data_IF_178448534027
#
_entry.id   IF_178448534027
#
_cell.length_a   1.000
_cell.length_b   1.000
_cell.length_c   1.000
_cell.angle_alpha   90.00
_cell.angle_beta   90.00
_cell.angle_gamma   90.00
#
_symmetry.space_group_name_H-M   'P 1'
#
loop_
_entity.id
_entity.type
_entity.pdbx_description
1 polymer ?
#
# COMPACT_ATOMS: atom_id res chain seq x y z
N UNK A 1 -19.25 6.38 30.49
CA UNK A 1 -17.92 7.29 30.64
C UNK A 1 -16.82 7.18 29.81
N UNK A 2 -16.84 5.63 28.60
CA UNK A 2 -15.52 5.99 27.88
C UNK A 2 -15.17 6.99 26.73
N UNK A 3 -15.98 7.86 26.58
CA UNK A 3 -16.06 8.91 24.96
C UNK A 3 -15.96 10.14 25.86
N UNK A 4 -15.31 10.47 27.54
CA UNK A 4 -15.70 11.66 28.37
C UNK A 4 -16.37 12.46 27.45
N UNK A 5 -17.45 12.29 27.29
CA UNK A 5 -18.84 13.39 27.02
C UNK A 5 -19.48 14.14 28.11
N UNK A 6 -18.83 13.79 29.38
CA UNK A 6 -18.77 14.75 30.39
C UNK A 6 -18.10 15.44 30.73
N UNK A 7 -17.19 16.00 29.95
CA UNK A 7 -16.01 16.64 30.03
C UNK A 7 -16.53 17.94 28.80
N UNK A 8 -15.97 18.92 28.95
CA UNK A 8 -15.86 20.20 27.94
C UNK A 8 -15.26 19.64 26.54
N UNK A 9 -15.78 20.43 25.87
CA UNK A 9 -14.83 20.22 24.02
C UNK A 9 -13.16 19.99 24.52
N UNK A 10 -12.42 21.31 24.60
CA UNK A 10 -10.97 21.37 25.27
C UNK A 10 -10.56 20.13 25.49
N UNK A 11 -11.16 20.35 27.16
CA UNK A 11 -10.55 19.12 27.74
C UNK A 11 -10.46 17.33 27.11
N UNK A 12 -11.61 17.55 26.51
CA UNK A 12 -11.26 16.27 25.84
C UNK A 12 -10.90 15.76 24.63
N UNK A 13 -10.46 16.97 24.13
CA UNK A 13 -9.45 17.12 23.20
C UNK A 13 -7.62 17.33 23.36
N UNK A 14 -7.69 17.01 24.58
CA UNK A 14 -6.45 17.50 24.90
C UNK A 14 -6.23 15.68 25.49
N UNK A 15 -6.78 15.50 26.45
CA UNK A 15 -7.08 14.02 27.00
C UNK A 15 -6.63 13.40 25.96
N UNK A 16 -7.27 13.01 24.45
CA UNK A 16 -7.36 12.58 23.07
C UNK A 16 -5.73 12.77 23.06
N UNK A 17 -4.95 13.60 22.56
CA UNK A 17 -3.34 14.05 22.58
C UNK A 17 -2.92 13.90 23.35
N UNK A 18 -2.82 13.44 24.57
CA UNK A 18 -2.16 13.07 25.67
C UNK A 18 -2.46 11.50 26.00
N UNK A 19 -3.29 10.66 25.37
CA UNK A 19 -3.81 9.82 24.98
C UNK A 19 -2.91 9.48 23.92
N UNK A 20 -3.00 9.61 23.02
CA UNK A 20 -1.99 9.35 21.37
C UNK A 20 -0.73 9.47 21.12
N UNK A 21 -0.08 10.36 22.12
CA UNK A 21 0.98 10.59 22.95
C UNK A 21 2.01 9.44 23.46
N UNK A 22 0.97 9.00 24.00
CA UNK A 22 1.32 7.76 25.18
C UNK A 22 1.25 6.24 24.27
N UNK A 23 0.92 6.30 22.59
CA UNK A 23 0.06 5.24 22.01
C UNK A 23 -1.15 4.33 22.40
N UNK A 24 -1.83 5.24 23.31
CA UNK A 24 -3.27 4.61 23.79
C UNK A 24 -4.44 5.43 22.45
N UNK A 25 -4.51 4.41 21.55
CA UNK A 25 -5.28 5.31 20.83
C UNK A 25 -6.59 4.37 20.80
N UNK A 26 -6.85 3.69 22.35
CA UNK A 26 -8.18 3.09 22.90
C UNK A 26 -8.34 1.89 21.91
N UNK A 27 -10.18 1.51 22.22
CA UNK A 27 -10.47 -0.07 21.64
C UNK A 27 -11.05 0.41 20.61
N UNK A 28 -10.70 -1.00 19.47
CA UNK A 28 -11.89 -0.49 18.39
C UNK A 28 -13.24 -1.07 18.33
N UNK A 29 -13.98 -0.21 17.92
CA UNK A 29 -15.60 -0.35 17.70
C UNK A 29 -15.50 -1.26 17.09
N UNK A 30 -15.08 -1.77 16.04
CA UNK A 30 -15.63 -2.99 15.13
C UNK A 30 -14.79 -4.30 15.53
N UNK A 31 -13.97 -4.33 16.08
CA UNK A 31 -13.11 -5.84 16.76
C UNK A 31 -13.13 -6.17 18.10
N UNK A 32 -13.66 -5.03 19.16
CA UNK A 32 -13.18 -4.84 20.35
C UNK A 32 -11.63 -5.46 20.73
N UNK A 33 -10.93 -4.94 20.40
CA UNK A 33 -9.20 -5.25 20.26
C UNK A 33 -8.92 -3.58 20.38
N UNK A 34 -7.68 -3.61 21.20
CA UNK A 34 -6.88 -2.46 20.90
C UNK A 34 -6.66 -1.67 19.62
N UNK A 35 -6.59 -0.48 19.28
CA UNK A 35 -6.39 0.15 18.18
C UNK A 35 -4.53 -0.34 17.78
N UNK A 36 -3.75 -0.47 18.67
CA UNK A 36 -2.69 -0.27 18.81
C UNK A 36 -2.44 -1.89 18.43
N UNK A 37 -2.81 -2.68 18.90
CA UNK A 37 -2.53 -3.95 18.71
C UNK A 37 -3.25 -4.74 17.05
N UNK A 38 -4.07 -3.76 16.36
CA UNK A 38 -4.20 -3.60 14.95
C UNK A 38 -3.43 -3.33 14.32
N UNK A 39 -2.95 -2.16 14.80
CA UNK A 39 -1.68 -1.38 13.80
C UNK A 39 -0.26 -2.87 13.79
N UNK A 40 -0.25 -2.74 15.16
CA UNK A 40 1.18 -4.06 15.14
C UNK A 40 1.06 -4.54 14.46
N UNK A 41 0.01 -5.49 14.45
CA UNK A 41 -0.46 -6.74 13.26
C UNK A 41 -0.54 -6.37 12.32
N UNK A 42 -0.46 -5.08 11.51
CA UNK A 42 -0.80 -4.69 10.22
C UNK A 42 0.48 -4.45 9.73
N UNK A 43 1.57 -4.13 10.51
CA UNK A 43 2.69 -3.11 10.44
C UNK A 43 3.55 -4.13 9.33
N UNK A 44 4.03 -5.33 10.30
CA UNK A 44 4.96 -6.28 9.08
C UNK A 44 4.32 -6.39 7.78
N UNK A 45 3.20 -6.22 7.73
CA UNK A 45 2.75 -6.37 5.97
C UNK A 45 3.18 -5.39 4.83
N UNK A 46 2.30 -4.12 5.78
CA UNK A 46 2.96 -2.82 4.93
C UNK A 46 4.46 -2.42 5.01
N UNK A 47 5.23 -2.86 6.25
CA UNK A 47 6.77 -2.23 5.92
C UNK A 47 7.15 -3.64 4.66
N UNK A 48 6.85 -4.83 4.54
CA UNK A 48 7.62 -5.43 3.42
C UNK A 48 6.94 -4.85 2.19
N UNK A 49 5.70 -4.97 1.98
CA UNK A 49 5.62 -4.14 0.62
C UNK A 49 5.88 -3.00 0.41
N UNK A 50 5.98 -2.23 1.41
CA UNK A 50 6.84 -0.65 1.23
C UNK A 50 8.53 -0.95 0.89
N UNK A 51 8.96 -2.15 1.30
CA UNK A 51 10.37 -2.49 1.23
C UNK A 51 10.80 -2.78 -0.12
N UNK A 52 9.83 -3.92 -0.29
CA UNK A 52 9.92 -4.38 -1.34
C UNK A 52 9.60 -3.56 -2.60
N UNK A 53 8.81 -2.85 -2.77
CA UNK A 53 8.18 -1.88 -3.93
C UNK A 53 9.62 -0.82 -3.90
N UNK A 54 9.97 -0.31 -2.92
CA UNK A 54 10.91 0.65 -3.24
C UNK A 54 12.26 -0.20 -3.62
N UNK A 55 12.82 -1.00 -3.01
CA UNK A 55 14.06 -1.79 -3.79
C UNK A 55 13.70 -2.35 -5.56
N UNK A 56 12.34 -2.71 -5.36
CA UNK A 56 12.10 -2.89 -7.00
C UNK A 56 12.47 -2.04 -7.86
N UNK A 57 11.41 -0.42 -7.50
CA UNK A 57 11.49 0.85 -8.07
C UNK A 57 12.66 1.38 -8.24
N UNK A 58 13.92 1.53 -7.06
CA UNK A 58 15.09 2.12 -7.45
C UNK A 58 16.12 0.87 -8.33
N UNK A 59 15.65 0.13 -8.27
CA UNK A 59 16.32 -1.42 -8.93
C UNK A 59 16.58 -1.32 -10.82
N UNK A 60 15.05 -1.08 -10.89
CA UNK A 60 14.76 -0.96 -12.21
C UNK A 60 14.95 0.28 -12.56
N UNK A 61 14.22 1.61 -12.14
CA UNK A 61 14.26 2.96 -12.61
C UNK A 61 15.22 3.67 -12.42
N UNK A 62 16.26 3.19 -11.73
CA UNK A 62 17.71 3.78 -11.61
C UNK A 62 18.23 3.45 -12.99
N UNK A 63 18.49 2.15 -13.30
CA UNK A 63 19.39 1.84 -14.89
C UNK A 63 18.17 2.21 -15.64
N UNK A 64 17.33 2.44 -16.06
CA UNK A 64 16.69 2.77 -16.90
C UNK A 64 16.82 4.45 -17.09
N UNK A 65 16.63 4.94 -16.08
CA UNK A 65 16.96 6.75 -16.28
C UNK A 65 18.19 6.49 -16.37
N UNK A 66 19.08 6.16 -16.10
CA UNK A 66 20.65 6.32 -16.66
C UNK A 66 20.76 5.68 -18.25
N UNK A 67 20.25 4.72 -18.60
CA UNK A 67 20.54 4.46 -19.85
C UNK A 67 19.53 5.44 -20.67
N UNK A 68 18.33 5.35 -20.29
CA UNK A 68 17.72 6.49 -21.36
C UNK A 68 18.76 8.03 -21.41
N UNK A 69 19.20 8.57 -20.20
CA UNK A 69 20.39 9.62 -20.05
C UNK A 69 21.44 9.75 -21.27
N UNK A 70 21.97 8.60 -21.47
CA UNK A 70 23.11 8.44 -21.98
C UNK A 70 22.73 8.03 -23.67
N UNK A 71 21.53 7.43 -24.11
CA UNK A 71 21.06 7.22 -25.73
C UNK A 71 20.13 8.13 -25.90
N UNK A 72 20.29 9.75 -25.41
CA UNK A 72 19.07 10.78 -25.74
C UNK A 72 18.95 11.03 -26.68
N UNK A 73 17.91 11.15 -27.28
CA UNK A 73 17.62 11.44 -28.63
C UNK A 73 17.50 10.11 -29.86
N UNK A 74 17.89 8.77 -29.31
CA UNK A 74 17.42 7.73 -30.20
C UNK A 74 16.09 7.30 -29.87
N UNK A 75 15.84 6.07 -30.76
CA UNK A 75 14.91 5.36 -31.11
C UNK A 75 14.10 4.96 -29.42
N UNK A 76 15.34 4.52 -28.62
CA UNK A 76 14.32 4.09 -27.36
C UNK A 76 14.35 5.11 -26.29
N UNK A 77 15.02 6.22 -26.60
CA UNK A 77 14.53 7.09 -25.62
C UNK A 77 13.24 7.56 -25.79
N UNK A 78 12.81 7.64 -27.41
CA UNK A 78 11.48 8.21 -27.66
C UNK A 78 10.11 7.00 -27.30
N UNK A 79 10.61 5.71 -27.49
CA UNK A 79 9.79 4.45 -26.94
C UNK A 79 9.31 4.95 -25.53
N UNK A 80 10.78 4.83 -24.78
CA UNK A 80 10.31 5.08 -23.69
C UNK A 80 9.60 6.41 -23.08
N UNK A 81 9.58 7.71 -23.40
CA UNK A 81 9.29 8.87 -23.51
C UNK A 81 7.97 8.31 -23.65
N UNK A 82 7.23 7.89 -24.60
CA UNK A 82 5.84 7.66 -25.23
C UNK A 82 5.34 6.39 -24.16
N UNK A 83 5.61 5.35 -23.99
CA UNK A 83 5.40 4.70 -23.13
C UNK A 83 4.94 5.13 -21.65
N UNK A 84 5.90 6.09 -21.44
CA UNK A 84 5.65 6.86 -19.91
C UNK A 84 4.70 8.34 -19.86
N UNK A 85 4.69 8.61 -21.24
CA UNK A 85 3.16 9.38 -21.42
C UNK A 85 2.32 8.58 -21.32
N UNK A 86 1.85 7.54 -21.67
CA UNK A 86 1.07 6.63 -21.56
C UNK A 86 0.43 6.16 -20.27
N UNK A 87 1.54 5.73 -19.21
CA UNK A 87 1.41 5.84 -18.07
C UNK A 87 0.93 6.62 -16.88
N UNK A 88 1.75 7.48 -17.23
CA UNK A 88 1.12 8.88 -16.65
C UNK A 88 -0.67 9.27 -16.93
N UNK A 89 -1.44 9.56 -18.49
CA UNK A 89 -2.65 9.83 -18.46
C UNK A 89 -3.38 8.68 -17.74
N UNK A 90 -3.03 7.66 -17.28
CA UNK A 90 -4.16 6.81 -16.67
C UNK A 90 -3.72 6.74 -15.19
N UNK A 91 -4.76 7.02 -14.74
CA UNK A 91 -4.91 7.20 -13.39
C UNK A 91 -4.79 6.19 -12.47
N UNK A 92 -3.30 5.96 -11.52
CA UNK A 92 -3.34 4.93 -10.65
C UNK A 92 -4.13 3.59 -10.13
N UNK A 93 -5.72 4.40 -9.52
CA UNK A 93 -6.09 3.62 -9.22
C UNK A 93 -6.96 2.48 -10.46
N UNK A 94 -6.98 3.20 -11.33
CA UNK A 94 -7.61 2.36 -12.89
C UNK A 94 -6.81 1.62 -13.24
N UNK A 95 -5.53 1.80 -13.25
CA UNK A 95 -4.43 1.23 -13.66
C UNK A 95 -4.12 -0.66 -12.47
N UNK A 96 -4.29 -0.03 -11.13
CA UNK A 96 -4.18 -1.37 -10.52
C UNK A 96 -6.10 -2.32 -10.14
N UNK A 97 -6.42 -1.78 -10.98
CA UNK A 97 -8.04 -2.45 -10.82
C UNK A 97 -7.94 -3.12 -12.21
N UNK A 98 -7.06 -2.59 -13.80
CA UNK A 98 -7.32 -3.11 -14.86
C UNK A 98 -5.69 -4.38 -14.00
N UNK A 99 -4.61 -4.59 -12.95
CA UNK A 99 -4.10 -5.17 -12.78
C UNK A 99 -4.76 -6.61 -12.27
N UNK A 100 -5.35 -6.06 -11.12
CA UNK A 100 -6.53 -6.78 -9.99
C UNK A 100 -7.28 -7.48 -11.28
N UNK A 101 -8.27 -7.29 -12.20
CA UNK A 101 -8.80 -8.16 -13.29
C UNK A 101 -8.27 -9.18 -13.68
N UNK A 102 -6.95 -8.61 -14.55
CA UNK A 102 -5.68 -9.45 -15.46
C UNK A 102 -5.60 -10.30 -14.18
N UNK A 103 -4.91 -10.14 -13.17
CA UNK A 103 -3.85 -10.93 -12.52
C UNK A 103 -4.51 -12.05 -10.94
N UNK A 104 -5.83 -11.14 -10.68
CA UNK A 104 -6.10 -11.95 -8.88
C UNK A 104 -7.89 -12.11 -9.83
N UNK A 105 -8.56 -11.56 -10.81
CA UNK A 105 -9.83 -11.43 -10.82
C UNK A 105 -10.65 -12.92 -11.01
N UNK A 106 -9.47 -13.98 -11.34
CA UNK A 106 -10.17 -15.34 -11.47
C UNK A 106 -10.79 -16.08 -13.31
N UNK A 107 -10.51 -14.62 -13.98
CA UNK A 107 -11.23 -14.44 -15.67
C UNK A 107 -9.83 -14.88 -16.54
N UNK A 108 -8.83 -14.90 -16.26
CA UNK A 108 -7.49 -14.37 -17.07
C UNK A 108 -6.33 -15.44 -16.26
N UNK A 109 -5.05 -14.45 -15.44
CA UNK A 109 -4.03 -15.55 -15.54
C UNK A 109 -4.12 -15.68 -14.20
N UNK A 110 -5.21 -15.45 -13.28
CA UNK A 110 -5.67 -15.93 -11.97
C UNK A 110 -3.69 -16.22 -10.90
N UNK A 111 -2.87 -15.61 -11.07
CA UNK A 111 -1.76 -15.65 -10.90
C UNK A 111 -1.20 -14.78 -9.34
N UNK A 112 -2.44 -14.11 -8.85
CA UNK A 112 -2.15 -13.47 -6.94
C UNK A 112 -3.05 -13.88 -7.03
N UNK A 113 -3.78 -14.09 -5.41
CA UNK A 113 -4.67 -13.96 -4.77
C UNK A 113 -5.39 -12.52 -4.23
N UNK A 114 -6.58 -12.65 -4.14
CA UNK A 114 -7.60 -11.26 -4.46
C UNK A 114 -7.53 -10.71 -3.17
N UNK A 115 -7.68 -11.38 -2.06
CA UNK A 115 -7.12 -11.40 -0.65
C UNK A 115 -6.09 -11.73 0.17
N UNK A 116 -5.48 -11.50 1.02
CA UNK A 116 -4.35 -12.13 1.61
C UNK A 116 -3.11 -11.86 0.80
N UNK A 117 -1.54 -12.54 1.07
CA UNK A 117 -0.48 -12.73 0.56
C UNK A 117 -0.20 -13.76 -0.09
N UNK A 118 -0.89 -15.11 0.33
CA UNK A 118 -1.26 -16.65 0.05
C UNK A 118 -2.33 -16.54 -0.90
N UNK A 119 -2.17 -17.70 -1.95
CA UNK A 119 -3.08 -18.46 -2.36
C UNK A 119 -3.76 -19.63 -1.75
N UNK A 120 -5.26 -19.45 -2.14
CA UNK A 120 -6.02 -20.47 -1.08
C UNK A 120 -5.76 -21.48 -1.03
N UNK A 121 -5.14 -22.43 -1.71
CA UNK A 121 -4.14 -23.63 -1.59
C UNK A 121 -3.13 -23.64 -0.88
N UNK A 122 -2.39 -22.31 -0.36
CA UNK A 122 -1.08 -22.73 0.01
C UNK A 122 -0.77 -23.72 1.20
N UNK A 123 -1.90 -23.31 2.07
CA UNK A 123 -1.48 -24.29 3.32
C UNK A 123 -1.85 -26.23 2.80
N UNK A 124 -1.78 -26.13 1.33
CA UNK A 124 -2.21 -27.71 1.56
C UNK A 124 -0.91 -27.58 0.43
N UNK A 125 -0.25 -27.07 0.19
CA UNK A 125 0.81 -27.08 -0.31
C UNK A 125 1.96 -26.69 0.49
N UNK A 126 1.85 -27.05 1.78
CA UNK A 126 3.18 -26.93 2.91
C UNK A 126 2.49 -27.64 3.96
#
# INVERSE_FOLDING_TARGET
>A
AQYGFDKSAPERFWLMLKNYAQLDFGESFFKGQSVTDLIIEKLPVSISLGLWSTLLIYMIAIPLGIYKAMHHGSGIDKATAMLLAIGHAIPVFVFAVILLVFFAGGCYWNILPLQGLTSANFVQLV
#
